data_IF_340058860291
#
_entry.id   IF_340058860291
#
_cell.length_a   1.000
_cell.length_b   1.000
_cell.length_c   1.000
_cell.angle_alpha   90.00
_cell.angle_beta   90.00
_cell.angle_gamma   90.00
#
_symmetry.space_group_name_H-M   'P 1'
#
loop_
_entity.id
_entity.type
_entity.pdbx_description
1 polymer ?
#
# COMPACT_ATOMS: atom_id res chain seq x y z
N UNK A 1 -20.37 66.36 -0.91
CA UNK A 1 -20.36 65.46 -0.15
C UNK A 1 -21.27 64.33 0.48
N UNK A 2 -21.23 63.05 0.37
CA UNK A 2 -21.87 62.10 1.51
C UNK A 2 -20.55 61.37 1.77
N UNK A 3 -20.92 60.76 3.21
CA UNK A 3 -19.59 60.18 3.87
C UNK A 3 -20.14 58.29 3.42
N UNK A 4 -18.95 58.23 2.93
CA UNK A 4 -18.16 57.02 2.93
C UNK A 4 -18.10 56.32 4.18
N UNK A 5 -19.27 55.47 5.25
CA UNK A 5 -18.77 54.75 6.06
C UNK A 5 -19.16 53.37 5.98
N UNK A 6 -18.53 52.40 6.00
CA UNK A 6 -18.94 50.39 6.81
C UNK A 6 -17.74 49.84 5.88
N UNK A 7 -16.54 49.80 6.08
CA UNK A 7 -16.22 48.74 5.62
C UNK A 7 -16.04 47.48 6.92
N UNK A 8 -17.22 46.58 7.06
CA UNK A 8 -16.91 45.89 8.47
C UNK A 8 -15.57 45.40 8.66
N UNK A 9 -15.01 45.27 9.58
CA UNK A 9 -13.84 44.21 9.75
C UNK A 9 -14.61 42.79 9.98
N UNK A 10 -14.63 41.97 9.18
CA UNK A 10 -15.08 40.41 9.05
C UNK A 10 -13.39 40.14 9.21
N UNK A 11 -12.58 39.43 10.08
CA UNK A 11 -11.53 39.25 10.00
C UNK A 11 -10.64 38.44 10.97
N UNK A 12 -11.04 38.59 12.26
CA UNK A 12 -10.00 38.27 13.17
C UNK A 12 -10.24 36.95 13.96
N UNK A 13 -11.73 36.22 13.74
CA UNK A 13 -11.64 34.91 14.73
C UNK A 13 -12.15 33.68 13.41
N UNK A 14 -11.88 33.81 12.36
CA UNK A 14 -12.32 33.09 11.59
C UNK A 14 -10.66 32.71 10.82
N UNK A 15 -10.37 31.09 10.65
CA UNK A 15 -9.47 30.86 9.70
C UNK A 15 -9.68 31.06 8.35
N UNK A 16 -8.68 31.50 7.24
CA UNK A 16 -8.78 31.21 6.23
C UNK A 16 -9.12 30.00 5.33
N UNK A 17 -10.25 29.90 4.40
CA UNK A 17 -11.39 28.44 4.10
C UNK A 17 -9.52 27.40 3.43
N UNK A 18 -10.27 26.58 4.51
CA UNK A 18 -9.03 25.55 3.83
C UNK A 18 -9.35 24.30 2.59
N UNK A 19 -7.88 24.53 1.77
CA UNK A 19 -7.98 24.09 0.53
C UNK A 19 -7.62 22.73 0.51
N UNK A 20 -7.96 21.68 0.07
CA UNK A 20 -7.79 20.07 0.41
C UNK A 20 -5.72 20.15 -0.06
N UNK A 21 -5.03 19.89 1.08
CA UNK A 21 -3.76 19.45 0.80
C UNK A 21 -3.27 18.67 -0.33
N UNK A 22 -2.26 19.13 -1.39
CA UNK A 22 -2.10 18.29 -2.60
C UNK A 22 -1.37 16.77 -1.93
N UNK A 23 -2.45 15.74 -1.93
CA UNK A 23 -2.25 14.13 -2.09
C UNK A 23 -0.95 13.95 -3.23
N UNK A 24 0.29 13.53 -2.92
CA UNK A 24 1.54 13.12 -3.77
C UNK A 24 1.35 11.41 -3.64
N UNK A 25 1.33 10.89 -4.54
CA UNK A 25 1.68 8.96 -4.17
C UNK A 25 3.11 8.41 -5.25
N UNK A 26 3.89 8.21 -4.55
CA UNK A 26 4.60 6.71 -5.37
C UNK A 26 5.16 6.06 -4.84
N UNK A 27 5.16 5.37 -6.20
CA UNK A 27 5.44 3.38 -6.21
C UNK A 27 7.05 3.18 -6.17
N UNK A 28 7.83 2.29 -5.26
CA UNK A 28 8.66 2.04 -5.64
C UNK A 28 8.83 0.15 -5.75
N UNK A 29 8.70 0.18 -6.96
CA UNK A 29 9.14 -1.74 -6.37
C UNK A 29 10.75 -1.96 -6.83
N UNK A 30 10.71 -2.83 -6.30
CA UNK A 30 12.00 -3.89 -6.33
C UNK A 30 12.41 -4.61 -7.45
N UNK A 31 13.02 -4.95 -8.01
CA UNK A 31 13.16 -6.11 -9.23
C UNK A 31 12.97 -7.23 -7.71
N UNK A 32 12.82 -8.86 -8.13
CA UNK A 32 12.64 -9.58 -6.95
C UNK A 32 13.91 -10.59 -6.70
N UNK A 33 14.56 -10.56 -5.45
CA UNK A 33 15.52 -11.09 -4.95
C UNK A 33 15.07 -12.66 -5.03
N UNK A 34 15.88 -13.85 -5.57
CA UNK A 34 15.59 -15.37 -5.58
C UNK A 34 17.10 -15.69 -4.73
N UNK A 35 15.79 -16.51 -4.18
CA UNK A 35 16.95 -17.43 -2.69
C UNK A 35 16.33 -18.93 -3.24
N UNK A 36 17.16 -19.03 -4.20
CA UNK A 36 17.58 -20.44 -4.73
C UNK A 36 17.71 -22.26 -3.97
N UNK A 37 17.68 -22.45 -3.93
CA UNK A 37 18.45 -23.97 -3.04
C UNK A 37 17.75 -24.05 -2.08
N UNK A 38 16.75 -24.02 -1.72
CA UNK A 38 15.91 -23.85 -0.74
C UNK A 38 15.58 -25.40 -0.40
N UNK A 39 15.91 -25.78 1.06
CA UNK A 39 15.66 -27.11 1.43
C UNK A 39 14.11 -27.32 1.78
N UNK A 40 13.37 -28.54 1.27
CA UNK A 40 11.77 -28.75 1.55
C UNK A 40 11.12 -28.03 3.06
N UNK A 41 11.78 -28.36 4.12
CA UNK A 41 11.46 -28.00 5.61
C UNK A 41 11.30 -26.49 5.14
N UNK A 42 11.88 -26.00 4.94
CA UNK A 42 11.96 -24.29 4.78
C UNK A 42 10.84 -23.66 3.79
N UNK A 43 11.05 -24.31 3.05
CA UNK A 43 9.45 -24.14 1.54
C UNK A 43 8.45 -24.26 2.44
N UNK A 44 8.13 -25.58 3.07
CA UNK A 44 7.24 -25.85 4.09
C UNK A 44 6.79 -25.20 4.98
N UNK A 45 7.80 -23.86 6.03
CA UNK A 45 7.81 -23.25 6.08
C UNK A 45 7.14 -21.96 6.26
N UNK A 46 7.70 -22.02 4.84
CA UNK A 46 7.73 -20.81 4.25
C UNK A 46 5.87 -20.50 3.37
N UNK A 47 5.53 -21.49 3.06
CA UNK A 47 3.79 -22.35 2.56
C UNK A 47 3.23 -21.80 3.88
N UNK A 48 2.95 -22.13 4.71
CA UNK A 48 2.78 -21.76 6.06
C UNK A 48 2.26 -20.23 6.61
N UNK A 49 3.04 -19.74 6.41
CA UNK A 49 3.46 -18.24 6.25
C UNK A 49 2.88 -17.49 5.59
N UNK A 50 2.81 -17.53 4.01
CA UNK A 50 2.61 -17.44 2.67
C UNK A 50 1.10 -16.58 2.82
N UNK A 51 1.00 -15.90 1.95
CA UNK A 51 -0.04 -15.72 1.68
C UNK A 51 -1.26 -16.47 0.34
N UNK A 52 0.07 -17.56 -0.48
CA UNK A 52 -0.46 -18.04 -1.04
C UNK A 52 -1.64 -19.19 -0.67
N UNK A 53 -2.70 -19.53 -1.04
CA UNK A 53 -3.29 -20.55 -0.52
C UNK A 53 -2.94 -21.79 -0.25
N UNK A 54 -3.65 -21.83 0.42
CA UNK A 54 -3.55 -23.52 1.00
C UNK A 54 -4.13 -24.47 0.35
N UNK A 55 -3.99 -25.60 -0.76
CA UNK A 55 -4.02 -26.55 -2.12
C UNK A 55 -4.48 -27.81 -1.15
N UNK A 56 -4.22 -27.86 0.22
CA UNK A 56 -4.19 -29.32 0.66
C UNK A 56 -3.64 -30.27 0.08
N UNK A 57 -3.45 -31.31 0.72
CA UNK A 57 -2.77 -32.33 0.39
C UNK A 57 -2.71 -32.62 -1.25
N UNK A 58 -3.02 -32.03 -1.87
CA UNK A 58 -2.86 -32.34 -3.81
C UNK A 58 -1.84 -32.59 -4.36
N UNK A 59 -0.63 -31.32 -3.78
CA UNK A 59 0.96 -31.17 -3.86
C UNK A 59 1.48 -30.99 -2.62
N UNK A 60 1.88 -31.72 -1.97
CA UNK A 60 2.98 -32.13 -1.20
C UNK A 60 4.14 -31.48 -1.19
N UNK A 61 4.55 -31.34 -2.24
CA UNK A 61 5.82 -30.41 -2.17
C UNK A 61 5.45 -28.78 -3.18
N UNK A 62 6.07 -27.54 -2.76
CA UNK A 62 5.69 -26.96 -3.75
C UNK A 62 7.44 -26.80 -4.60
N UNK A 63 8.09 -26.85 -5.65
CA UNK A 63 9.25 -26.20 -6.19
C UNK A 63 9.42 -24.59 -6.41
N UNK A 64 8.64 -23.95 -5.83
CA UNK A 64 8.45 -22.22 -6.07
C UNK A 64 7.35 -21.57 -4.90
N UNK A 65 8.29 -20.31 -4.45
CA UNK A 65 7.09 -19.38 -3.83
C UNK A 65 7.40 -18.05 -3.75
N UNK A 66 6.72 -17.14 -3.90
CA UNK A 66 6.46 -15.81 -4.18
C UNK A 66 6.05 -15.23 -2.83
N UNK A 67 6.97 -14.68 -2.21
CA UNK A 67 6.72 -13.66 -0.98
C UNK A 67 6.68 -12.14 -1.81
N UNK A 68 5.08 -11.49 -1.63
CA UNK A 68 4.99 -10.51 -2.31
C UNK A 68 5.03 -9.54 -0.75
N UNK A 69 6.23 -9.23 -0.18
CA UNK A 69 5.67 -8.21 0.96
C UNK A 69 5.55 -6.91 0.06
N UNK A 70 5.24 -5.96 0.31
CA UNK A 70 4.60 -4.52 -0.11
C UNK A 70 4.21 -3.87 1.79
N UNK A 71 4.18 -2.12 1.63
CA UNK A 71 4.04 -1.48 2.14
C UNK A 71 3.33 0.39 2.16
N UNK A 72 2.60 0.64 2.55
CA UNK A 72 2.27 1.62 2.35
C UNK A 72 2.54 2.42 3.97
N UNK A 73 3.26 3.80 3.50
CA UNK A 73 3.87 4.83 4.37
C UNK A 73 3.05 5.54 3.81
N UNK A 74 3.03 6.42 4.94
CA UNK A 74 1.93 8.38 4.78
C UNK A 74 3.21 9.19 5.57
N UNK A 75 2.96 10.49 5.16
CA UNK A 75 3.51 11.35 6.06
C UNK A 75 2.32 12.70 6.07
N UNK A 76 1.89 13.47 6.84
CA UNK A 76 0.94 14.42 6.60
C UNK A 76 1.69 15.34 7.15
N UNK A 77 2.21 16.64 6.49
CA UNK A 77 2.85 17.73 6.84
C UNK A 77 1.82 18.88 7.31
N UNK A 78 1.52 19.88 8.34
CA UNK A 78 0.87 20.42 8.68
C UNK A 78 1.49 22.28 8.64
N UNK A 79 0.24 23.25 8.60
CA UNK A 79 0.84 24.39 8.81
C UNK A 79 0.12 25.40 10.00
N UNK A 80 0.45 25.57 11.07
CA UNK A 80 -0.08 26.28 11.87
C UNK A 80 0.10 28.10 12.05
N UNK A 81 -0.76 28.85 12.13
CA UNK A 81 -0.63 30.10 12.16
C UNK A 81 -1.66 30.63 13.35
N UNK A 82 -0.64 31.11 14.13
CA UNK A 82 -1.16 31.36 15.66
C UNK A 82 -1.63 32.68 15.73
N UNK A 83 -2.53 32.66 16.56
CA UNK A 83 -3.69 34.34 16.82
C UNK A 83 -3.33 34.24 18.54
N UNK A 84 -2.38 35.29 18.99
CA UNK A 84 -1.84 35.26 19.98
C UNK A 84 -2.92 36.08 20.78
N UNK A 85 -3.06 37.10 20.54
CA UNK A 85 -4.12 37.64 21.33
C UNK A 85 -5.53 36.80 21.76
N UNK A 86 -5.90 35.37 20.98
CA UNK A 86 -6.73 34.61 21.18
C UNK A 86 -6.78 33.30 21.88
N UNK A 87 -5.01 33.56 22.00
CA UNK A 87 -4.66 32.13 22.52
C UNK A 87 -5.06 30.73 21.45
N UNK A 88 -5.21 30.77 20.19
CA UNK A 88 -5.90 30.06 19.23
C UNK A 88 -4.63 29.98 18.19
N UNK A 89 -4.27 28.52 17.25
CA UNK A 89 -4.05 28.86 16.30
C UNK A 89 -5.22 28.23 14.95
N UNK A 90 -5.05 28.48 13.93
CA UNK A 90 -5.24 27.88 12.22
C UNK A 90 -4.54 26.84 12.01
N UNK A 91 -5.14 25.80 12.16
CA UNK A 91 -3.85 24.63 11.81
C UNK A 91 -4.73 23.98 10.43
N UNK A 92 -3.84 23.72 9.83
CA UNK A 92 -4.35 23.00 8.57
C UNK A 92 -3.21 22.00 7.75
N UNK A 93 -4.03 20.93 7.20
CA UNK A 93 -2.73 20.25 6.53
C UNK A 93 -2.29 20.73 5.58
N UNK A 94 -1.01 20.74 5.35
CA UNK A 94 0.03 21.47 4.08
C UNK A 94 0.18 20.73 2.65
N UNK A 95 0.62 19.47 3.53
CA UNK A 95 0.57 18.57 1.95
C UNK A 95 0.48 17.10 2.61
N UNK A 96 0.38 15.83 1.78
CA UNK A 96 0.52 14.55 1.95
C UNK A 96 1.37 14.36 0.81
N UNK A 97 2.07 12.87 1.49
CA UNK A 97 3.00 11.85 0.53
C UNK A 97 2.64 10.59 1.16
N UNK A 98 2.17 9.66 0.44
CA UNK A 98 2.04 8.26 0.34
C UNK A 98 3.32 7.72 -0.56
N UNK A 99 3.94 6.64 0.11
CA UNK A 99 5.25 5.84 -0.41
C UNK A 99 4.28 4.55 -0.35
N UNK A 100 3.84 3.93 -1.81
CA UNK A 100 3.66 2.31 -1.51
C UNK A 100 5.33 1.67 -2.59
N UNK A 101 5.88 0.53 -1.31
CA UNK A 101 6.55 -0.39 -1.74
C UNK A 101 6.53 -1.27 -1.83
N UNK A 102 7.21 -2.15 -2.48
CA UNK A 102 7.07 -3.58 -2.88
C UNK A 102 8.08 -4.10 -3.28
N UNK A 103 8.26 -5.10 -2.51
CA UNK A 103 9.82 -6.05 -2.33
C UNK A 103 9.87 -6.91 -2.18
N UNK A 104 9.59 -7.74 -4.14
CA UNK A 104 9.24 -9.60 -3.79
C UNK A 104 10.64 -10.42 -3.67
N UNK A 105 10.35 -11.13 -2.65
CA UNK A 105 11.43 -12.39 -2.52
C UNK A 105 10.85 -13.94 -3.18
N UNK A 106 11.57 -14.41 -4.32
CA UNK A 106 11.06 -15.87 -4.72
C UNK A 106 12.46 -16.92 -4.32
N UNK A 107 11.64 -17.46 -3.76
CA UNK A 107 12.38 -18.60 -3.01
C UNK A 107 12.07 -19.85 -3.87
N UNK A 108 13.32 -20.70 -4.07
CA UNK A 108 12.93 -21.60 -5.35
C UNK A 108 13.71 -22.87 -4.81
N UNK A 109 13.00 -24.24 -4.52
CA UNK A 109 13.66 -25.65 -4.10
C UNK A 109 14.39 -26.17 -4.64
N UNK A 110 15.67 -26.83 -3.97
CA UNK A 110 16.81 -27.49 -4.02
C UNK A 110 16.29 -28.73 -5.46
N UNK A 111 15.10 -28.92 -5.66
CA UNK A 111 14.44 -29.79 -6.28
C UNK A 111 14.66 -29.38 -7.91
N UNK A 112 15.00 -28.21 -7.85
CA UNK A 112 14.64 -26.95 -9.25
C UNK A 112 16.46 -26.79 -9.26
N UNK A 113 17.69 -27.54 -9.34
CA UNK A 113 18.49 -27.34 -9.57
C UNK A 113 18.38 -25.81 -10.53
N UNK A 114 19.43 -24.66 -10.43
CA UNK A 114 20.05 -23.69 -11.07
C UNK A 114 19.88 -23.88 -12.13
N UNK A 115 19.14 -23.46 -13.35
CA UNK A 115 19.78 -23.59 -15.14
C UNK A 115 18.62 -24.79 -15.52
N UNK A 116 17.95 -25.68 -14.63
CA UNK A 116 17.51 -26.74 -15.41
C UNK A 116 16.09 -26.16 -15.64
N UNK A 117 15.60 -27.11 -16.65
CA UNK A 117 14.16 -26.65 -17.28
C UNK A 117 13.27 -26.60 -16.11
N UNK A 118 13.10 -27.44 -15.03
CA UNK A 118 12.33 -27.03 -14.05
C UNK A 118 12.44 -25.90 -13.02
N UNK A 119 14.04 -25.59 -13.13
CA UNK A 119 14.22 -24.05 -12.60
C UNK A 119 13.82 -23.08 -13.06
N UNK A 120 13.82 -23.06 -14.44
CA UNK A 120 13.49 -21.87 -15.20
C UNK A 120 11.59 -21.73 -15.42
N UNK A 121 11.20 -23.04 -15.72
CA UNK A 121 9.47 -23.50 -15.24
C UNK A 121 9.01 -22.37 -14.09
N UNK A 122 9.28 -23.08 -13.00
CA UNK A 122 9.54 -22.85 -12.20
C UNK A 122 9.78 -21.33 -11.73
N UNK A 123 10.63 -20.60 -11.72
CA UNK A 123 10.97 -19.05 -11.92
C UNK A 123 9.69 -18.37 -12.53
N UNK A 124 9.63 -18.91 -14.31
CA UNK A 124 8.57 -18.35 -14.93
C UNK A 124 7.71 -18.07 -14.30
N UNK A 125 6.85 -19.13 -13.68
CA UNK A 125 5.72 -19.48 -12.59
C UNK A 125 5.51 -18.28 -11.40
N UNK A 126 6.71 -18.46 -10.49
CA UNK A 126 7.10 -17.25 -9.69
C UNK A 126 6.84 -15.93 -10.16
N UNK A 127 7.75 -15.43 -11.30
CA UNK A 127 7.46 -14.38 -11.65
C UNK A 127 6.08 -13.15 -12.11
N UNK A 128 5.30 -14.75 -12.53
CA UNK A 128 3.49 -14.56 -12.76
C UNK A 128 2.89 -13.84 -11.28
N UNK A 129 3.24 -14.32 -10.35
CA UNK A 129 2.79 -14.12 -9.20
C UNK A 129 3.34 -12.74 -9.16
N UNK A 130 4.31 -12.12 -9.67
CA UNK A 130 5.19 -10.69 -9.02
C UNK A 130 4.14 -10.37 -9.94
N UNK A 131 4.07 -10.14 -11.14
CA UNK A 131 3.67 -9.69 -12.50
C UNK A 131 2.14 -8.86 -11.72
N UNK A 132 1.65 -9.89 -11.08
CA UNK A 132 0.01 -10.00 -10.75
C UNK A 132 -0.02 -9.29 -9.47
N UNK A 133 0.95 -9.22 -8.73
CA UNK A 133 1.22 -8.13 -7.69
C UNK A 133 1.39 -6.77 -7.67
N UNK A 134 1.92 -6.88 -9.08
CA UNK A 134 2.84 -4.92 -9.54
C UNK A 134 1.40 -4.68 -10.32
N UNK A 135 0.74 -5.06 -11.18
CA UNK A 135 -0.92 -5.19 -12.00
C UNK A 135 -1.80 -4.37 -10.84
N UNK A 136 -2.23 -5.68 -9.45
CA UNK A 136 -2.58 -5.01 -8.59
C UNK A 136 -2.61 -3.67 -7.62
N UNK A 137 -1.12 -3.42 -7.15
CA UNK A 137 -0.71 -2.45 -6.70
C UNK A 137 -1.22 -1.47 -7.58
N UNK A 138 -0.93 -1.07 -8.51
CA UNK A 138 -1.24 -0.28 -9.78
C UNK A 138 -2.11 -0.23 -9.99
N UNK A 139 -3.13 -0.66 -9.78
CA UNK A 139 -4.59 -0.31 -10.34
C UNK A 139 -5.78 0.33 -8.73
N UNK A 140 -4.36 -0.20 -7.62
CA UNK A 140 -4.83 0.66 -6.63
C UNK A 140 -4.27 1.52 -5.90
N UNK A 141 -2.98 2.02 -6.76
CA UNK A 141 -2.61 3.42 -6.80
C UNK A 141 -3.53 4.70 -6.90
N UNK A 142 -4.91 5.13 -7.48
CA UNK A 142 -5.73 5.86 -7.94
C UNK A 142 -6.51 5.90 -6.99
N UNK A 143 -6.88 4.47 -6.30
CA UNK A 143 -7.93 4.31 -5.40
C UNK A 143 -7.29 4.74 -3.79
N UNK A 144 -6.32 4.72 -3.72
CA UNK A 144 -5.31 4.83 -2.47
C UNK A 144 -5.60 6.57 -2.42
N UNK A 145 -5.11 7.18 -3.82
CA UNK A 145 -5.19 8.42 -4.21
C UNK A 145 -6.39 9.37 -3.58
N UNK A 146 -7.94 9.00 -4.23
CA UNK A 146 -8.83 8.96 -3.70
C UNK A 146 -8.70 8.88 -2.48
N UNK A 147 -9.37 7.81 -1.57
CA UNK A 147 -8.99 7.49 -0.53
C UNK A 147 -8.46 8.92 0.40
N UNK A 148 -7.38 9.26 0.33
CA UNK A 148 -6.63 10.19 0.84
C UNK A 148 -7.36 11.82 0.41
N UNK A 149 -7.49 11.86 -0.49
CA UNK A 149 -8.28 13.07 -1.10
C UNK A 149 -9.30 13.26 -0.84
N UNK A 150 -10.21 12.18 -0.19
CA UNK A 150 -11.81 12.57 0.33
C UNK A 150 -11.15 12.30 2.04
N UNK A 151 -10.53 11.46 2.19
CA UNK A 151 -10.18 11.68 4.31
C UNK A 151 -9.54 13.26 4.38
N UNK A 152 -9.27 13.94 3.53
CA UNK A 152 -8.21 15.28 3.38
C UNK A 152 -9.50 16.33 2.82
N UNK A 153 -10.00 16.02 2.41
CA UNK A 153 -11.51 17.67 1.74
C UNK A 153 -11.86 17.86 3.14
N UNK A 154 -11.61 19.23 2.57
CA UNK A 154 -11.82 20.25 3.55
C UNK A 154 -13.01 20.23 4.27
N UNK A 155 -13.29 20.17 5.39
CA UNK A 155 -13.82 20.61 6.31
C UNK A 155 -14.92 22.16 6.35
N UNK A 156 -16.25 22.22 5.94
CA UNK A 156 -17.02 23.04 6.32
C UNK A 156 -16.56 24.57 7.14
N UNK A 157 -16.06 24.44 8.00
CA UNK A 157 -15.93 25.48 8.93
C UNK A 157 -14.61 25.32 9.54
N UNK A 158 -13.52 26.25 8.99
CA UNK A 158 -11.93 26.11 9.40
C UNK A 158 -12.05 27.17 10.93
N UNK A 159 -12.57 26.87 11.89
CA UNK A 159 -12.52 27.50 13.60
C UNK A 159 -11.14 27.50 13.76
N UNK A 160 -10.26 28.23 14.40
CA UNK A 160 -9.39 28.30 15.22
C UNK A 160 -9.56 27.06 16.05
N UNK A 161 -8.46 26.57 16.69
CA UNK A 161 -8.41 25.68 17.67
C UNK A 161 -7.34 26.26 18.82
N UNK A 162 -7.75 25.61 19.99
CA UNK A 162 -6.68 26.28 21.18
C UNK A 162 -5.59 26.03 20.71
N UNK A 163 -4.46 26.88 21.07
CA UNK A 163 -3.10 26.08 21.14
C UNK A 163 -2.86 24.93 21.24
N UNK A 164 -3.38 24.62 22.81
CA UNK A 164 -3.23 23.40 23.78
C UNK A 164 -3.98 21.98 22.68
N UNK A 165 -4.47 22.51 22.12
CA UNK A 165 -5.09 21.15 21.10
C UNK A 165 -4.88 21.46 19.26
N UNK A 166 -3.85 21.82 19.08
CA UNK A 166 -2.57 21.64 17.61
C UNK A 166 -2.64 20.54 17.81
N UNK A 167 -2.09 19.85 18.62
CA UNK A 167 -1.47 18.53 18.52
C UNK A 167 -2.54 16.99 18.63
N UNK A 168 -3.70 17.34 19.18
CA UNK A 168 -4.80 16.54 18.91
C UNK A 168 -5.50 16.60 17.63
N UNK A 169 -5.35 18.01 17.25
CA UNK A 169 -6.47 18.14 15.91
C UNK A 169 -5.27 17.56 14.76
N UNK A 170 -4.21 17.57 14.72
CA UNK A 170 -3.00 16.86 13.85
C UNK A 170 -3.16 15.20 14.24
N UNK A 171 -3.10 14.91 15.11
CA UNK A 171 -3.41 13.82 15.53
C UNK A 171 -4.77 13.00 14.77
N UNK A 172 -5.70 13.60 14.76
CA UNK A 172 -6.61 13.25 14.26
C UNK A 172 -7.01 13.75 12.98
N UNK A 173 -6.27 14.52 12.34
CA UNK A 173 -6.61 14.43 10.85
C UNK A 173 -5.54 13.15 10.12
N UNK A 174 -4.25 12.63 10.85
CA UNK A 174 -3.63 11.56 10.50
C UNK A 174 -3.84 10.66 10.66
N UNK A 175 -4.77 10.26 11.60
CA UNK A 175 -5.94 9.51 11.90
C UNK A 175 -6.63 8.73 10.85
N UNK A 176 -7.07 10.37 10.29
CA UNK A 176 -8.38 9.98 9.73
C UNK A 176 -7.68 9.22 8.33
N UNK A 177 -6.51 9.92 7.32
CA UNK A 177 -5.64 9.41 6.83
C UNK A 177 -5.32 8.00 7.09
N UNK A 178 -4.82 8.02 7.75
CA UNK A 178 -4.41 6.40 8.39
C UNK A 178 -5.53 5.48 8.15
N UNK A 179 -6.65 5.15 8.71
CA UNK A 179 -8.01 4.81 8.54
C UNK A 179 -8.56 4.77 7.04
N UNK A 180 -8.53 5.59 6.61
CA UNK A 180 -9.06 5.63 4.91
C UNK A 180 -7.86 4.48 4.19
N UNK A 181 -6.43 5.08 4.14
CA UNK A 181 -5.69 3.96 3.69
C UNK A 181 -5.81 2.60 4.03
N UNK A 182 -5.46 2.43 5.39
CA UNK A 182 -6.34 1.14 5.91
C UNK A 182 -7.35 -0.05 5.22
N UNK A 183 -7.95 1.12 5.51
CA UNK A 183 -9.65 0.08 4.69
C UNK A 183 -9.25 -0.08 3.08
N UNK A 184 -8.59 0.90 1.89
CA UNK A 184 -8.05 0.26 1.32
C UNK A 184 -7.03 -0.65 0.71
N UNK A 185 -5.98 -0.72 1.55
CA UNK A 185 -4.95 -1.56 1.41
C UNK A 185 -5.55 -2.94 2.00
N UNK A 186 -6.40 -2.47 2.92
CA UNK A 186 -7.26 -4.17 3.54
C UNK A 186 -7.74 -4.89 2.31
N UNK A 187 -8.48 -3.91 1.06
CA UNK A 187 -9.12 -4.42 0.36
C UNK A 187 -8.14 -4.89 -1.04
N UNK A 188 -6.95 -3.95 -1.21
CA UNK A 188 -5.92 -4.37 -2.05
C UNK A 188 -5.30 -6.04 -1.29
N UNK A 189 -4.97 -6.01 -0.42
CA UNK A 189 -4.45 -7.58 0.21
C UNK A 189 -5.85 -8.52 -0.15
N UNK A 190 -7.06 -8.25 0.16
CA UNK A 190 -7.54 -10.18 -0.68
C UNK A 190 -7.69 -9.62 -1.95
N UNK A 191 -7.52 -8.94 -2.62
CA UNK A 191 -7.72 -8.25 -3.83
C UNK A 191 -6.61 -9.49 -4.92
N UNK A 192 -4.91 -9.16 -4.14
CA UNK A 192 -4.09 -10.22 -4.17
C UNK A 192 -3.97 -11.16 -3.86
N UNK A 193 -4.68 -11.71 -2.89
CA UNK A 193 -4.79 -12.80 -2.46
C UNK A 193 -5.52 -13.92 -3.42
N UNK A 194 -7.11 -13.33 -3.66
CA UNK A 194 -7.98 -14.51 -4.71
C UNK A 194 -7.13 -14.45 -6.13
N UNK A 195 -6.62 -13.12 -6.85
CA UNK A 195 -5.60 -13.11 -7.81
C UNK A 195 -4.55 -14.15 -7.96
N UNK A 196 -3.83 -14.57 -6.76
CA UNK A 196 -3.11 -15.10 -6.72
C UNK A 196 -3.19 -16.52 -6.70
N UNK A 197 -4.44 -17.04 -6.64
CA UNK A 197 -4.87 -18.61 -6.16
C UNK A 197 -5.64 -18.60 -7.53
N UNK A 198 -5.65 -17.47 -8.35
CA UNK A 198 -6.12 -18.02 -9.60
C UNK A 198 -4.92 -18.10 -10.89
N UNK A 199 -3.72 -17.56 -10.35
CA UNK A 199 -2.81 -18.36 -10.66
C UNK A 199 -2.07 -19.79 -10.74
N UNK A 200 -1.86 -20.19 -9.42
CA UNK A 200 -1.74 -21.13 -8.85
C UNK A 200 -2.78 -22.18 -8.96
N UNK A 201 -3.41 -22.62 -10.48
CA UNK A 201 -4.57 -23.81 -10.47
C UNK A 201 -3.88 -25.58 -10.46
N UNK A 202 -4.83 -26.45 -10.49
CA UNK A 202 -4.23 -27.48 -10.55
C UNK A 202 -3.69 -27.68 -11.95
N UNK A 203 -4.66 -27.44 -12.91
CA UNK A 203 -4.15 -27.11 -13.88
C UNK A 203 -2.80 -26.66 -14.86
N UNK A 204 -2.12 -25.80 -13.97
CA UNK A 204 -1.60 -25.32 -14.40
C UNK A 204 -0.10 -26.30 -13.22
N UNK A 205 -0.19 -26.64 -12.37
CA UNK A 205 0.30 -27.88 -12.21
C UNK A 205 0.55 -28.99 -12.54
N UNK A 206 -0.10 -29.16 -13.02
CA UNK A 206 -0.07 -30.57 -14.69
C UNK A 206 0.44 -30.05 -15.39
N UNK A 207 0.57 -28.68 -15.83
CA UNK A 207 0.97 -28.15 -17.02
C UNK A 207 2.63 -28.50 -17.05
N UNK A 208 2.75 -27.73 -15.65
CA UNK A 208 4.16 -27.56 -14.96
C UNK A 208 4.92 -29.25 -14.33
N UNK A 209 4.06 -29.97 -14.12
CA UNK A 209 4.50 -31.01 -13.87
C UNK A 209 5.33 -31.83 -15.79
N UNK A 210 4.84 -31.42 -16.57
CA UNK A 210 4.80 -31.91 -17.52
C UNK A 210 5.65 -30.97 -18.64
N UNK A 211 5.82 -29.68 -18.86
CA UNK A 211 6.59 -29.11 -19.24
C UNK A 211 8.25 -29.21 -18.99
N UNK A 212 8.79 -30.34 -17.82
CA UNK A 212 9.77 -30.55 -18.06
C UNK A 212 10.08 -31.68 -17.53
N UNK A 213 10.07 -32.93 -18.62
CA UNK A 213 10.42 -33.99 -18.16
C UNK A 213 11.39 -34.55 -17.97
N UNK A 214 11.20 -35.52 -15.85
CA UNK A 214 12.45 -36.16 -15.55
C UNK A 214 13.31 -36.56 -16.27
N UNK A 215 14.45 -35.61 -16.99
CA UNK A 215 15.98 -36.06 -17.23
C UNK A 215 16.34 -37.42 -16.53
N UNK A 216 16.10 -38.69 -17.48
CA UNK A 216 17.12 -39.82 -17.51
C UNK A 216 18.37 -39.58 -17.20
#
# INVERSE_FOLDING_TARGET
MPFSTGRMFAGIFSCAQPHAPPVTIVFHDSPPRIEAAQPAARMESLRKKSISPDYGGAFTQVDGLTDGTFGIKYDLDFTAVEQMMLHTACVRAKDARIAVTYTPVIYVSDVAAPGSCRYKATLAHEMRHVGADIGDIEEFLPKIKAAADAALAPQHDPRPVSKSAVVAFQADESKKLSDAIGKISAALQRTRQIRQMQIDTRREYERLSKACPRGR
#
